data_IF_120776865255
#
_entry.id   IF_120776865255
#
_cell.length_a   1.000
_cell.length_b   1.000
_cell.length_c   1.000
_cell.angle_alpha   90.00
_cell.angle_beta   90.00
_cell.angle_gamma   90.00
#
_symmetry.space_group_name_H-M   'P 1'
#
loop_
_entity.id
_entity.type
_entity.pdbx_description
1 polymer ?
#
# COMPACT_ATOMS: atom_id res chain seq x y z
N UNK A 1 8.86 24.46 -48.61
CA UNK A 1 9.30 23.06 -47.45
C UNK A 1 8.28 23.40 -46.08
N UNK A 2 6.99 22.52 -47.01
CA UNK A 2 6.35 23.11 -45.82
C UNK A 2 7.06 21.80 -44.46
N UNK A 3 6.80 22.29 -43.53
CA UNK A 3 7.16 21.73 -42.18
C UNK A 3 5.87 21.19 -41.71
N UNK A 4 5.63 20.08 -41.74
CA UNK A 4 4.55 19.47 -40.66
C UNK A 4 4.73 19.48 -39.30
N UNK A 5 3.97 20.53 -38.64
CA UNK A 5 4.54 20.22 -36.94
C UNK A 5 4.50 18.82 -36.61
N UNK A 6 5.61 18.69 -35.42
CA UNK A 6 5.70 17.82 -35.01
C UNK A 6 4.44 17.63 -34.04
N UNK A 7 3.86 15.90 -33.91
CA UNK A 7 2.69 15.72 -32.92
C UNK A 7 3.08 15.71 -31.49
N UNK A 8 2.63 16.50 -30.91
CA UNK A 8 3.33 16.52 -29.01
C UNK A 8 3.31 14.47 -28.98
N UNK A 9 4.14 14.51 -28.27
CA UNK A 9 4.70 13.21 -27.81
C UNK A 9 3.27 13.21 -26.44
N UNK A 10 3.26 11.48 -26.93
CA UNK A 10 1.88 11.29 -25.66
C UNK A 10 2.59 10.63 -24.39
N UNK A 11 1.42 10.81 -23.07
CA UNK A 11 1.95 11.21 -21.84
C UNK A 11 2.97 9.48 -21.96
N UNK A 12 2.59 8.66 -22.65
CA UNK A 12 3.53 7.15 -22.35
C UNK A 12 4.72 7.18 -22.80
N UNK A 13 4.88 8.07 -23.97
CA UNK A 13 6.05 7.98 -25.01
C UNK A 13 7.02 9.18 -23.92
N UNK A 14 6.41 10.17 -23.37
CA UNK A 14 7.24 10.89 -22.21
C UNK A 14 7.71 10.05 -21.31
N UNK A 15 6.85 9.60 -20.66
CA UNK A 15 7.50 8.09 -19.42
C UNK A 15 8.72 7.05 -19.90
N UNK A 16 7.94 6.52 -20.74
CA UNK A 16 8.71 5.77 -21.45
C UNK A 16 10.30 6.14 -21.97
N UNK A 17 10.47 7.60 -22.47
CA UNK A 17 11.62 8.26 -22.70
C UNK A 17 11.93 8.65 -21.40
N UNK A 18 11.75 9.11 -19.96
CA UNK A 18 12.37 9.35 -18.71
C UNK A 18 12.88 7.82 -18.08
N UNK A 19 11.76 6.84 -18.34
CA UNK A 19 12.53 5.65 -17.72
C UNK A 19 13.61 5.24 -18.27
N UNK A 20 14.27 5.07 -19.66
CA UNK A 20 15.66 5.20 -20.76
C UNK A 20 16.53 6.26 -19.81
N UNK A 21 15.84 7.42 -19.82
CA UNK A 21 17.16 8.03 -19.18
C UNK A 21 17.24 8.00 -17.76
N UNK A 22 16.84 6.94 -16.99
CA UNK A 22 16.81 6.44 -15.75
C UNK A 22 18.31 5.28 -16.18
N UNK A 23 18.32 5.10 -17.35
CA UNK A 23 19.19 3.40 -17.54
C UNK A 23 18.52 2.53 -17.92
N UNK A 24 16.88 2.13 -18.15
CA UNK A 24 16.40 1.18 -18.43
C UNK A 24 16.73 1.16 -19.57
N UNK A 25 16.33 -0.44 -20.17
CA UNK A 25 16.50 -0.95 -21.73
C UNK A 25 15.26 -1.11 -21.91
N UNK A 26 15.25 0.10 -22.87
CA UNK A 26 13.65 0.07 -23.99
C UNK A 26 12.85 -1.09 -24.09
N UNK A 27 13.33 -2.50 -24.37
CA UNK A 27 12.77 -3.62 -24.69
C UNK A 27 11.98 -4.29 -23.86
N UNK A 28 12.63 -3.55 -22.55
CA UNK A 28 11.82 -4.49 -21.35
C UNK A 28 10.72 -3.78 -20.32
N UNK A 29 10.50 -2.39 -21.55
CA UNK A 29 9.25 -1.45 -20.39
C UNK A 29 8.12 -1.75 -21.66
N UNK A 30 7.15 -1.60 -20.93
CA UNK A 30 5.76 -0.94 -21.87
C UNK A 30 4.94 -0.16 -21.07
N UNK A 31 4.82 0.82 -21.59
CA UNK A 31 4.14 1.90 -21.03
C UNK A 31 2.78 1.88 -21.76
N UNK A 32 1.46 1.86 -21.10
CA UNK A 32 0.04 2.36 -22.03
C UNK A 32 -0.92 2.21 -20.86
N UNK A 33 -1.93 3.18 -21.51
CA UNK A 33 -3.06 3.81 -20.88
C UNK A 33 -3.68 2.22 -20.74
N UNK A 34 -4.21 2.37 -19.02
CA UNK A 34 -5.38 1.47 -18.86
C UNK A 34 -7.08 1.99 -18.69
N UNK A 35 -7.50 1.70 -19.16
CA UNK A 35 -8.86 2.15 -19.53
C UNK A 35 -9.80 2.16 -18.00
N UNK A 36 -9.96 0.37 -17.89
CA UNK A 36 -10.24 -0.47 -16.40
C UNK A 36 -10.14 0.86 -15.11
N UNK A 37 -8.17 1.71 -15.26
CA UNK A 37 -8.09 2.15 -13.86
C UNK A 37 -8.15 3.17 -14.14
N UNK A 38 -8.25 3.70 -15.21
CA UNK A 38 -7.97 5.43 -15.73
C UNK A 38 -6.91 5.90 -15.60
N UNK A 39 -5.82 5.35 -15.65
CA UNK A 39 -3.96 5.32 -15.22
C UNK A 39 -3.57 4.52 -16.44
N UNK A 40 -2.33 4.88 -16.38
CA UNK A 40 -1.31 4.73 -16.84
C UNK A 40 -0.52 3.83 -16.27
N UNK A 41 -0.08 2.16 -17.05
CA UNK A 41 0.40 1.14 -16.64
C UNK A 41 1.87 1.17 -17.27
N UNK A 42 2.78 1.41 -16.25
CA UNK A 42 4.38 0.72 -16.40
C UNK A 42 4.20 -0.85 -16.33
N UNK A 43 4.56 -1.54 -17.15
CA UNK A 43 5.51 -2.75 -16.76
C UNK A 43 6.59 -2.75 -16.97
N UNK A 44 7.44 -3.46 -15.82
CA UNK A 44 9.27 -3.43 -15.98
C UNK A 44 9.32 -4.70 -15.77
N UNK A 45 9.61 -5.49 -17.12
CA UNK A 45 10.34 -6.76 -17.00
C UNK A 45 11.92 -6.97 -16.56
N UNK A 46 12.19 -8.28 -16.18
CA UNK A 46 13.86 -8.75 -16.23
C UNK A 46 14.79 -7.56 -17.19
N UNK A 47 14.41 -7.98 -18.60
CA UNK A 47 15.36 -7.47 -19.75
C UNK A 47 15.19 -5.88 -20.31
N UNK A 48 14.55 -5.18 -18.41
CA UNK A 48 14.48 -3.80 -18.45
C UNK A 48 16.08 -3.33 -18.28
N UNK A 49 16.61 -4.60 -17.08
CA UNK A 49 18.00 -3.91 -16.58
C UNK A 49 17.74 -3.34 -15.12
N UNK A 50 16.99 -3.24 -14.96
CA UNK A 50 16.06 -2.38 -13.76
C UNK A 50 16.61 -2.89 -12.37
N UNK A 51 17.48 -1.82 -11.11
CA UNK A 51 17.93 -2.62 -9.96
C UNK A 51 17.58 -1.60 -8.83
N UNK A 52 17.80 -1.62 -7.82
CA UNK A 52 17.09 -1.02 -6.82
C UNK A 52 17.85 0.61 -6.63
N UNK A 53 18.91 0.62 -7.32
CA UNK A 53 19.17 2.06 -6.82
C UNK A 53 18.40 3.28 -8.42
N UNK A 54 17.79 2.66 -9.06
CA UNK A 54 17.33 3.45 -10.43
C UNK A 54 15.81 3.31 -9.40
N UNK A 55 14.86 3.24 -8.76
CA UNK A 55 13.83 3.14 -7.69
C UNK A 55 13.29 4.44 -7.60
N UNK A 56 14.39 6.04 -7.57
CA UNK A 56 13.73 6.92 -6.91
C UNK A 56 13.94 7.25 -8.78
N UNK A 57 14.37 7.18 -9.39
CA UNK A 57 14.24 7.99 -10.54
C UNK A 57 13.31 7.14 -11.50
N UNK A 58 13.11 5.82 -11.44
CA UNK A 58 11.65 5.32 -11.77
C UNK A 58 10.31 5.95 -11.14
N UNK A 59 10.60 6.52 -9.66
CA UNK A 59 9.47 6.72 -9.46
C UNK A 59 9.21 8.15 -9.74
N UNK A 60 9.75 9.28 -10.02
CA UNK A 60 9.90 10.38 -10.72
C UNK A 60 10.09 10.45 -12.14
N UNK A 61 10.38 9.30 -12.79
CA UNK A 61 9.85 9.70 -14.41
C UNK A 61 8.26 9.12 -13.97
N UNK A 62 7.99 8.43 -13.46
CA UNK A 62 6.48 7.99 -13.91
C UNK A 62 5.41 8.59 -12.87
N UNK A 63 5.86 9.24 -12.32
CA UNK A 63 5.03 10.36 -11.26
C UNK A 63 3.45 9.23 -10.07
N UNK A 64 2.38 9.96 -10.57
CA UNK A 64 1.31 9.10 -10.17
C UNK A 64 0.90 7.70 -10.72
N UNK A 65 1.61 7.29 -11.82
CA UNK A 65 0.71 6.52 -12.90
C UNK A 65 1.56 5.34 -11.89
N UNK A 66 0.59 3.90 -12.25
CA UNK A 66 1.18 2.15 -11.87
C UNK A 66 2.30 1.65 -12.11
N UNK A 67 2.96 1.75 -11.52
CA UNK A 67 4.58 0.61 -11.85
C UNK A 67 3.95 -0.79 -11.23
N UNK A 68 4.44 -1.80 -11.92
CA UNK A 68 4.37 -3.03 -11.64
C UNK A 68 6.07 -3.86 -12.14
N UNK A 69 6.78 -4.62 -11.73
CA UNK A 69 7.83 -5.37 -12.28
C UNK A 69 6.99 -6.54 -11.94
N UNK A 70 7.65 -7.50 -13.17
CA UNK A 70 6.87 -8.94 -13.41
C UNK A 70 7.83 -9.90 -12.71
N UNK A 71 9.22 -9.39 -11.87
CA UNK A 71 9.45 -10.40 -11.32
C UNK A 71 9.31 -9.66 -10.10
N UNK A 72 9.07 -10.91 -9.08
CA UNK A 72 8.04 -10.34 -7.75
C UNK A 72 8.74 -10.06 -6.88
N UNK A 73 10.06 -10.33 -6.93
CA UNK A 73 11.32 -9.92 -5.62
C UNK A 73 11.51 -8.33 -6.02
N UNK A 74 11.38 -7.69 -7.23
CA UNK A 74 11.70 -6.78 -7.35
C UNK A 74 10.40 -5.72 -7.40
N UNK A 75 9.45 -6.05 -7.40
CA UNK A 75 8.11 -5.73 -7.41
C UNK A 75 7.81 -5.00 -5.98
N UNK A 76 7.98 -6.18 -4.98
CA UNK A 76 8.01 -6.18 -3.46
C UNK A 76 8.83 -5.09 -3.14
N UNK A 77 10.32 -5.13 -3.60
CA UNK A 77 10.97 -4.25 -3.12
C UNK A 77 10.71 -2.92 -3.64
N UNK A 78 10.84 -2.21 -4.70
CA UNK A 78 9.98 -1.43 -4.94
C UNK A 78 8.75 -1.00 -4.17
N UNK A 79 7.57 -1.78 -4.05
CA UNK A 79 6.22 -1.44 -3.37
C UNK A 79 6.71 -1.08 -1.45
N UNK A 80 7.78 -1.38 -1.19
CA UNK A 80 8.13 -0.60 -0.27
C UNK A 80 8.96 0.15 -0.03
N UNK A 81 10.10 0.26 -1.12
CA UNK A 81 10.72 1.43 -1.47
C UNK A 81 9.78 2.81 -1.39
N UNK A 82 8.54 2.73 -2.20
CA UNK A 82 7.54 3.71 -2.12
C UNK A 82 6.48 3.38 -0.90
N UNK A 83 6.48 2.60 0.28
CA UNK A 83 5.77 2.19 1.28
C UNK A 83 6.67 3.37 2.32
N UNK A 84 8.26 3.28 2.65
CA UNK A 84 8.60 4.03 3.19
C UNK A 84 9.09 5.56 2.95
N UNK A 85 8.99 5.35 1.44
CA UNK A 85 9.45 7.33 1.15
C UNK A 85 8.22 7.59 1.66
N UNK A 86 6.58 7.01 1.67
CA UNK A 86 5.50 7.44 2.04
C UNK A 86 5.49 7.57 3.54
N UNK A 87 5.85 6.66 4.36
CA UNK A 87 5.94 6.58 5.69
C UNK A 87 5.47 7.79 6.44
N UNK A 88 6.80 9.07 6.47
CA UNK A 88 6.88 10.23 7.23
C UNK A 88 5.28 10.91 7.10
N UNK A 89 4.88 11.13 5.90
CA UNK A 89 3.16 11.63 5.74
C UNK A 89 2.18 11.32 5.87
N UNK A 90 2.40 9.80 5.70
CA UNK A 90 1.48 8.42 6.36
C UNK A 90 1.31 8.66 8.16
N UNK A 91 2.19 8.79 8.76
CA UNK A 91 2.46 8.65 10.09
C UNK A 91 1.76 10.10 10.74
N UNK A 92 2.27 11.35 9.96
CA UNK A 92 1.66 12.66 10.43
C UNK A 92 -0.19 12.35 10.49
N UNK A 93 -0.46 12.16 9.05
CA UNK A 93 -1.53 12.24 8.50
C UNK A 93 -2.67 11.14 10.19
N UNK A 94 -1.94 10.02 9.96
CA UNK A 94 -2.43 8.55 11.24
C UNK A 94 -2.51 9.64 12.21
N UNK A 95 -1.20 10.33 12.71
CA UNK A 95 -1.34 10.99 14.23
C UNK A 95 -2.42 11.70 14.46
N UNK A 96 -2.71 12.66 13.27
CA UNK A 96 -3.53 13.62 13.30
C UNK A 96 -5.22 13.01 13.63
N UNK A 97 -5.28 12.26 13.01
CA UNK A 97 -6.59 11.11 12.84
C UNK A 97 -6.78 10.83 14.09
N UNK A 98 -5.72 10.36 14.82
CA UNK A 98 -5.85 9.50 16.27
C UNK A 98 -5.77 10.76 17.55
N UNK A 99 -5.36 11.83 17.22
CA UNK A 99 -5.37 12.50 17.80
C UNK A 99 -6.77 13.39 17.78
N UNK A 100 -7.03 13.78 17.06
CA UNK A 100 -9.00 13.84 16.73
C UNK A 100 -9.92 13.25 17.25
N UNK A 101 -9.63 12.13 17.27
CA UNK A 101 -10.29 11.07 18.00
C UNK A 101 -10.09 10.95 19.17
N UNK A 102 -9.64 11.48 20.08
CA UNK A 102 -8.45 11.00 21.27
C UNK A 102 -8.34 9.70 21.32
N UNK A 103 -7.27 8.93 20.12
CA UNK A 103 -7.26 7.65 21.10
C UNK A 103 -5.59 7.46 20.46
N UNK A 104 -5.11 8.62 20.80
CA UNK A 104 -3.41 8.85 20.75
C UNK A 104 -3.30 8.47 22.25
N UNK A 105 -3.51 9.06 23.16
CA UNK A 105 -3.26 8.77 25.09
C UNK A 105 -3.36 7.73 24.97
N UNK A 106 -2.29 6.88 25.67
CA UNK A 106 -2.38 5.48 26.27
C UNK A 106 -2.20 4.12 25.58
N UNK A 107 -1.65 4.77 23.88
CA UNK A 107 -2.19 4.43 22.38
C UNK A 107 -1.15 2.74 22.93
N UNK A 108 -1.25 1.57 22.53
CA UNK A 108 -0.49 0.53 22.84
C UNK A 108 0.99 0.48 21.94
N UNK A 109 2.12 0.34 22.62
CA UNK A 109 3.52 0.01 22.06
C UNK A 109 3.69 -1.26 21.94
N UNK A 110 4.05 -2.36 20.67
CA UNK A 110 4.39 -3.24 20.13
C UNK A 110 5.29 -3.36 21.16
N UNK A 111 6.28 -3.25 21.52
CA UNK A 111 7.47 -3.58 22.42
C UNK A 111 7.13 -4.23 23.97
N UNK A 112 5.96 -3.71 24.26
CA UNK A 112 5.50 -3.92 25.64
C UNK A 112 4.47 -5.40 25.64
N UNK A 113 4.42 -5.98 24.77
CA UNK A 113 3.54 -7.34 24.35
C UNK A 113 4.20 -8.71 24.39
N UNK A 114 4.04 -9.76 25.00
CA UNK A 114 4.92 -10.78 24.67
C UNK A 114 4.31 -11.18 23.23
N UNK A 115 4.06 -11.01 22.83
CA UNK A 115 3.73 -11.38 20.99
C UNK A 115 2.32 -10.76 20.72
N UNK A 116 2.54 -10.67 19.06
CA UNK A 116 2.00 -10.55 18.02
C UNK A 116 0.19 -10.17 18.39
N UNK A 117 -0.23 -11.50 18.56
CA UNK A 117 -1.44 -11.73 19.32
C UNK A 117 -2.03 -11.00 20.53
N UNK A 118 -1.35 -10.68 21.23
CA UNK A 118 -1.40 -10.03 22.40
C UNK A 118 -1.32 -8.20 22.14
N UNK A 119 -0.63 -7.87 21.51
CA UNK A 119 -0.96 -6.92 20.93
C UNK A 119 -1.80 -6.39 20.06
N UNK A 120 -2.18 -7.36 19.03
CA UNK A 120 -3.69 -7.20 18.52
C UNK A 120 -4.88 -7.10 19.03
N UNK A 121 -4.84 -7.82 20.47
CA UNK A 121 -5.99 -7.90 21.52
C UNK A 121 -6.01 -6.65 22.06
N UNK A 122 -4.80 -5.96 22.72
CA UNK A 122 -4.90 -4.91 22.79
C UNK A 122 -5.16 -3.44 21.93
N UNK A 123 -4.59 -3.55 20.89
CA UNK A 123 -5.31 -2.33 19.69
C UNK A 123 -6.66 -2.62 19.45
N UNK A 124 -7.29 -3.67 19.55
CA UNK A 124 -9.36 -3.88 19.60
C UNK A 124 -9.41 -3.08 20.79
N UNK A 125 -9.13 -3.70 22.27
CA UNK A 125 -9.50 -3.03 23.32
C UNK A 125 -9.40 -1.41 23.30
N UNK A 126 -8.19 -1.02 22.61
CA UNK A 126 -8.14 0.54 22.81
C UNK A 126 -8.95 1.21 22.00
N UNK A 127 -9.40 0.84 20.71
CA UNK A 127 -10.21 1.15 19.94
C UNK A 127 -11.83 0.91 20.31
N UNK A 128 -12.08 0.43 21.62
CA UNK A 128 -13.21 0.29 21.88
C UNK A 128 -14.18 -1.45 21.42
N UNK A 129 -13.24 -2.09 20.50
CA UNK A 129 -13.86 -3.29 20.34
C UNK A 129 -13.18 -4.40 21.09
N UNK A 130 -14.18 -5.10 21.16
CA UNK A 130 -13.69 -6.94 22.10
C UNK A 130 -12.10 -7.45 21.54
N UNK A 131 -11.43 -7.61 22.38
CA UNK A 131 -10.60 -8.43 22.23
C UNK A 131 -10.62 -9.86 21.28
N UNK A 132 -9.93 -10.11 20.15
CA UNK A 132 -10.07 -11.56 19.51
C UNK A 132 -11.20 -11.08 18.77
N UNK A 133 -12.41 -10.53 17.97
CA UNK A 133 -13.02 -10.47 17.49
C UNK A 133 -12.63 -9.62 16.02
N UNK A 134 -11.66 -8.92 15.56
CA UNK A 134 -11.89 -8.42 14.79
C UNK A 134 -10.45 -8.53 13.94
N UNK A 135 -9.36 -8.91 14.85
CA UNK A 135 -7.97 -9.14 14.58
C UNK A 135 -7.74 -10.36 14.31
N UNK A 136 -6.65 -11.13 13.42
CA UNK A 136 -6.43 -12.16 13.72
C UNK A 136 -4.65 -11.87 13.34
N UNK A 137 -3.85 -12.91 14.04
CA UNK A 137 -2.62 -13.26 13.59
C UNK A 137 -2.47 -14.38 12.99
N UNK A 138 -1.96 -13.83 11.75
CA UNK A 138 -1.09 -15.62 11.07
C UNK A 138 0.61 -14.97 10.58
N UNK A 139 1.58 -15.50 11.32
CA UNK A 139 3.26 -15.46 11.50
C UNK A 139 3.25 -13.92 12.14
N UNK A 140 4.15 -12.97 11.39
CA UNK A 140 3.65 -11.71 11.60
C UNK A 140 3.33 -10.92 11.10
N UNK A 141 2.03 -11.09 10.61
CA UNK A 141 1.15 -10.40 9.86
C UNK A 141 -0.48 -10.44 11.10
N UNK A 142 -0.85 -8.94 10.98
CA UNK A 142 -2.18 -8.72 11.26
C UNK A 142 -2.98 -8.81 10.68
N UNK A 143 -4.18 -9.52 10.57
CA UNK A 143 -5.47 -9.92 9.71
C UNK A 143 -6.86 -9.63 10.10
N UNK A 144 -6.94 -8.41 9.23
CA UNK A 144 -8.33 -7.79 9.72
C UNK A 144 -9.69 -8.92 9.27
N UNK A 145 -10.06 -9.46 9.94
CA UNK A 145 -11.14 -10.34 9.99
C UNK A 145 -12.21 -9.92 10.53
N UNK A 146 -13.38 -9.08 10.87
CA UNK A 146 -14.07 -8.73 11.63
C UNK A 146 -15.09 -9.92 11.27
N UNK A 147 -16.28 -10.22 12.34
CA UNK A 147 -17.80 -10.65 11.85
C UNK A 147 -18.65 -9.93 10.48
N UNK A 148 -19.00 -10.81 9.78
CA UNK A 148 -19.95 -9.91 8.91
C UNK A 148 -21.29 -8.64 9.47
N UNK A 149 -20.64 -7.59 9.09
CA UNK A 149 -21.83 -6.63 9.50
C UNK A 149 -23.28 -6.66 8.38
N UNK A 150 -24.45 -6.49 8.65
CA UNK A 150 -25.37 -6.40 7.86
C UNK A 150 -25.36 -5.38 6.95
N UNK A 151 -24.97 -3.99 6.91
CA UNK A 151 -24.91 -2.71 6.74
C UNK A 151 -23.49 -2.29 6.72
N UNK A 152 -23.08 -1.39 5.91
CA UNK A 152 -22.08 -0.62 5.31
C UNK A 152 -22.11 0.44 6.51
N UNK A 153 -22.68 0.84 7.09
CA UNK A 153 -23.09 1.92 8.35
C UNK A 153 -22.67 1.42 9.45
N UNK A 154 -23.44 0.04 9.68
CA UNK A 154 -23.02 -0.45 10.86
C UNK A 154 -21.52 -0.94 10.91
N UNK A 155 -20.44 -1.33 9.90
CA UNK A 155 -19.24 -1.49 9.75
C UNK A 155 -18.69 -0.69 9.97
N UNK A 156 -18.83 0.60 9.40
CA UNK A 156 -17.85 1.77 9.96
C UNK A 156 -18.17 2.51 11.29
N UNK A 157 -19.71 2.58 11.60
CA UNK A 157 -19.93 2.97 13.34
C UNK A 157 -18.84 1.52 14.26
N UNK A 158 -18.86 0.37 14.03
CA UNK A 158 -18.09 -0.09 14.70
C UNK A 158 -16.73 -0.43 14.33
N UNK A 159 -16.10 -0.20 13.52
CA UNK A 159 -14.88 -1.16 13.19
C UNK A 159 -13.87 0.64 12.16
N UNK A 160 -14.93 2.03 12.41
CA UNK A 160 -13.80 3.07 11.87
C UNK A 160 -12.56 3.36 12.98
N UNK A 161 -12.97 3.16 14.42
CA UNK A 161 -11.59 4.08 15.51
C UNK A 161 -10.64 2.79 15.17
N UNK A 162 -10.61 1.17 14.88
CA UNK A 162 -9.95 -0.65 15.05
C UNK A 162 -8.99 0.39 13.65
N UNK A 163 -9.92 0.39 12.19
CA UNK A 163 -9.09 0.85 11.38
C UNK A 163 -7.92 1.86 11.77
N UNK A 164 -8.24 2.71 11.91
CA UNK A 164 -7.50 4.38 12.47
C UNK A 164 -6.62 3.29 13.16
N UNK A 165 -6.41 2.79 13.88
CA UNK A 165 -5.88 2.58 15.31
C UNK A 165 -4.42 1.52 14.87
N UNK A 166 -5.61 0.43 13.68
CA UNK A 166 -4.44 -0.51 13.07
C UNK A 166 -3.43 -0.18 11.64
N UNK A 167 -4.04 0.48 11.57
CA UNK A 167 -3.64 1.66 10.36
C UNK A 167 -2.01 2.28 10.74
N UNK A 168 -2.71 3.46 12.27
CA UNK A 168 -1.11 3.65 12.77
C UNK A 168 -0.06 2.56 13.13
N UNK A 169 -0.55 1.70 13.43
CA UNK A 169 0.23 0.76 14.29
C UNK A 169 1.27 -0.45 12.86
N UNK A 170 0.74 -0.09 11.94
CA UNK A 170 0.98 -1.00 10.95
C UNK A 170 2.04 0.19 10.19
N UNK A 171 2.34 1.49 10.19
CA UNK A 171 2.92 2.58 9.69
C UNK A 171 4.08 2.38 10.83
N UNK A 172 4.18 2.31 12.06
CA UNK A 172 4.81 2.91 12.98
C UNK A 172 5.82 1.84 13.17
N UNK A 173 5.10 0.80 13.71
CA UNK A 173 5.80 -0.96 13.85
C UNK A 173 6.27 -1.28 12.90
N UNK A 174 6.18 -1.09 11.69
CA UNK A 174 6.19 -2.03 10.55
C UNK A 174 5.93 -3.01 10.32
N UNK A 175 4.27 -3.01 10.98
CA UNK A 175 3.20 -4.52 10.71
C UNK A 175 2.46 -4.63 9.62
N UNK A 176 2.83 -6.08 8.91
CA UNK A 176 2.42 -5.96 7.74
C UNK A 176 0.26 -6.36 8.31
N UNK A 177 -0.30 -5.47 7.84
CA UNK A 177 -1.81 -5.43 8.02
C UNK A 177 -2.11 -6.15 6.18
N UNK A 178 -3.50 -7.11 6.56
CA UNK A 178 -4.26 -7.38 5.44
C UNK A 178 -5.74 -7.63 5.70
N UNK A 179 -6.43 -7.34 5.06
CA UNK A 179 -7.89 -7.37 4.82
C UNK A 179 -8.41 -8.63 4.30
N UNK A 180 -9.09 -9.57 5.04
CA UNK A 180 -10.13 -10.57 4.18
C UNK A 180 -11.25 -9.76 3.43
N UNK A 181 -11.05 -10.04 2.42
CA UNK A 181 -12.08 -9.48 1.51
C UNK A 181 -13.57 -10.26 1.59
N UNK A 182 -14.66 -9.81 0.94
CA UNK A 182 -15.59 -10.09 0.93
C UNK A 182 -15.92 -11.55 0.06
N UNK A 183 -14.52 -11.87 -1.14
CA UNK A 183 -14.30 -13.29 -1.29
C UNK A 183 -14.48 -14.60 0.04
N UNK A 184 -15.79 -14.87 0.07
CA UNK A 184 -16.00 -16.17 0.61
C UNK A 184 -14.57 -16.92 0.52
N UNK A 185 -13.67 -17.15 1.88
CA UNK A 185 -13.16 -18.33 2.27
C UNK A 185 -13.89 -19.51 2.34
N UNK A 186 -13.99 -20.36 0.95
CA UNK A 186 -14.85 -21.84 0.72
C UNK A 186 -14.21 -22.23 1.47
N UNK A 187 -15.31 -23.63 2.67
CA UNK A 187 -14.46 -24.08 3.86
C UNK A 187 -13.72 -25.32 3.69
N UNK A 188 -12.48 -24.96 3.43
CA UNK A 188 -11.46 -26.11 3.70
C UNK A 188 -12.38 -27.57 3.39
N UNK A 189 -12.19 -27.94 1.64
CA UNK A 189 -12.64 -29.23 1.94
C UNK A 189 -11.75 -30.57 2.44
#
# INVERSE_FOLDING_TARGET
MDQVPAVPASQEQIIEKRLVECGLVRTGISVRYERELESIEVIIRPEAAADQTQFECIKDAVGHELVRFTDGAMDAAYIEYKAEAARPQMLKSLTATLQERRLLQGFPVCDNFPSLSEYAKALEKHAGTKPGSALRVDGNTIVFDPPQTATFQGFTAEYSDLLSVVMFASVRDHIRLVFIGNGAVAPAR
#
